data_IF_163573476155
#
_entry.id   IF_163573476155
#
_cell.length_a   1.000
_cell.length_b   1.000
_cell.length_c   1.000
_cell.angle_alpha   90.00
_cell.angle_beta   90.00
_cell.angle_gamma   90.00
#
_symmetry.space_group_name_H-M   'P 1'
#
loop_
_entity.id
_entity.type
_entity.pdbx_description
1 polymer ?
#
# COMPACT_ATOMS: atom_id res chain seq x y z
N UNK A 1 -0.46 -8.12 6.74
CA UNK A 1 0.33 -7.08 6.97
C UNK A 1 -0.06 -6.48 8.81
N UNK A 2 -1.10 -6.67 8.67
CA UNK A 2 -2.17 -6.11 9.47
C UNK A 2 -2.13 -7.06 11.37
N UNK A 3 -1.71 -8.29 10.92
CA UNK A 3 -1.91 -9.23 11.81
C UNK A 3 -0.86 -9.05 12.82
N UNK A 4 0.49 -8.52 13.15
CA UNK A 4 0.98 -7.91 13.90
C UNK A 4 0.26 -6.81 14.90
N UNK A 5 -0.69 -5.82 14.19
CA UNK A 5 -1.57 -5.26 15.43
C UNK A 5 -2.69 -5.51 15.83
N UNK A 6 -2.98 -6.75 15.59
CA UNK A 6 -4.18 -7.34 15.96
C UNK A 6 -3.34 -8.52 17.46
N UNK A 7 -1.75 -8.76 17.52
CA UNK A 7 -1.50 -9.65 18.13
C UNK A 7 -2.11 -9.27 19.78
N UNK A 8 -2.34 -10.12 20.95
CA UNK A 8 -3.07 -10.52 21.85
C UNK A 8 -4.30 -9.40 22.02
N UNK A 9 -4.62 -8.75 20.72
CA UNK A 9 -6.22 -7.50 21.05
C UNK A 9 -7.12 -8.70 20.49
N UNK A 10 -7.38 -9.72 20.14
CA UNK A 10 -7.83 -10.52 19.43
C UNK A 10 -7.65 -11.69 20.71
N UNK A 11 -9.15 -11.69 20.65
CA UNK A 11 -9.12 -13.19 21.19
C UNK A 11 -8.95 -14.36 20.52
N UNK A 12 -8.29 -15.49 21.01
CA UNK A 12 -8.66 -16.68 20.13
C UNK A 12 -9.44 -17.14 19.13
N UNK A 13 -11.03 -16.91 20.27
CA UNK A 13 -11.90 -17.42 20.08
C UNK A 13 -12.35 -16.86 18.17
N UNK A 14 -12.17 -15.44 18.66
CA UNK A 14 -12.24 -14.15 17.28
C UNK A 14 -11.44 -14.35 16.14
N UNK A 15 -10.37 -15.02 16.58
CA UNK A 15 -9.11 -14.89 15.34
C UNK A 15 -9.55 -16.67 14.44
N UNK A 16 -10.11 -17.44 15.11
CA UNK A 16 -10.71 -19.06 14.51
C UNK A 16 -11.54 -18.64 13.89
N UNK A 17 -13.02 -17.82 14.84
CA UNK A 17 -13.93 -17.33 13.32
C UNK A 17 -14.06 -16.37 12.46
N UNK A 18 -12.62 -15.25 12.48
CA UNK A 18 -12.45 -15.02 11.37
C UNK A 18 -11.60 -15.49 10.32
N UNK A 19 -10.84 -16.48 10.63
CA UNK A 19 -10.12 -17.66 9.95
C UNK A 19 -11.33 -18.50 9.11
N UNK A 20 -11.91 -18.77 10.01
CA UNK A 20 -12.93 -19.91 9.48
C UNK A 20 -14.14 -19.05 8.06
N UNK A 21 -14.63 -18.21 8.61
CA UNK A 21 -15.27 -17.14 7.90
C UNK A 21 -14.33 -16.94 6.56
N UNK A 22 -13.09 -16.53 6.61
CA UNK A 22 -12.26 -16.39 5.37
C UNK A 22 -12.23 -17.44 4.82
N UNK A 23 -12.03 -18.70 5.32
CA UNK A 23 -11.92 -20.12 4.27
C UNK A 23 -13.11 -20.13 3.77
N UNK A 24 -14.48 -20.03 4.61
CA UNK A 24 -15.53 -20.58 4.00
C UNK A 24 -15.93 -20.14 2.55
N UNK A 25 -15.79 -18.14 3.17
CA UNK A 25 -15.70 -17.59 1.86
C UNK A 25 -14.71 -17.62 0.48
N UNK A 26 -13.74 -18.71 0.96
CA UNK A 26 -12.44 -18.82 0.10
C UNK A 26 -13.21 -20.03 -0.53
N UNK A 27 -13.80 -21.27 -0.09
CA UNK A 27 -14.30 -22.46 -0.98
C UNK A 27 -14.70 -22.42 -2.01
N UNK A 28 -15.66 -21.77 -2.12
CA UNK A 28 -15.96 -21.32 -4.01
C UNK A 28 -14.92 -20.95 -4.78
N UNK A 29 -13.68 -20.64 -4.36
CA UNK A 29 -12.88 -20.37 -5.27
C UNK A 29 -11.35 -21.04 -4.99
N UNK A 30 -11.96 -22.48 -4.30
CA UNK A 30 -10.63 -22.98 -4.23
C UNK A 30 -10.53 -24.23 -4.80
N UNK A 31 -11.68 -24.64 -5.96
CA UNK A 31 -11.71 -25.55 -7.05
C UNK A 31 -11.09 -25.59 -8.10
N UNK A 32 -9.89 -26.36 -8.50
CA UNK A 32 -8.88 -25.92 -9.44
C UNK A 32 -8.19 -24.88 -10.04
N UNK A 33 -8.80 -23.89 -9.57
CA UNK A 33 -7.64 -22.36 -9.35
C UNK A 33 -6.58 -22.39 -8.56
N UNK A 34 -5.14 -22.52 -9.15
CA UNK A 34 -3.67 -22.10 -8.34
C UNK A 34 -3.71 -20.82 -7.78
N UNK A 35 -4.37 -20.38 -6.87
CA UNK A 35 -4.72 -19.26 -6.08
C UNK A 35 -2.91 -18.05 -6.27
N UNK A 36 -2.29 -19.06 -5.34
CA UNK A 36 -0.38 -18.93 -5.59
C UNK A 36 -0.57 -18.72 -6.93
N UNK A 37 -0.50 -19.36 -8.24
CA UNK A 37 -0.11 -18.92 -9.42
C UNK A 37 -0.38 -17.72 -10.03
N UNK A 38 -1.91 -17.57 -9.57
CA UNK A 38 -2.46 -15.77 -9.98
C UNK A 38 -1.52 -14.62 -8.90
N UNK A 39 -1.86 -14.84 -7.83
CA UNK A 39 -0.37 -14.34 -7.18
C UNK A 39 1.27 -13.80 -7.87
N UNK A 40 1.64 -15.04 -7.75
CA UNK A 40 3.03 -15.36 -8.83
C UNK A 40 3.25 -14.73 -10.11
N UNK A 41 1.97 -14.90 -10.98
CA UNK A 41 2.04 -14.46 -12.51
C UNK A 41 2.18 -12.75 -12.50
N UNK A 42 1.22 -12.26 -11.19
CA UNK A 42 1.25 -10.72 -11.44
C UNK A 42 2.50 -10.39 -10.61
N UNK A 43 3.22 -11.02 -9.53
CA UNK A 43 4.28 -11.09 -8.70
C UNK A 43 5.50 -10.89 -10.03
N UNK A 44 5.59 -11.78 -10.75
CA UNK A 44 6.20 -12.19 -12.25
C UNK A 44 5.99 -11.48 -13.19
N UNK A 45 5.26 -11.59 -13.70
CA UNK A 45 4.83 -10.46 -15.07
C UNK A 45 4.02 -8.83 -15.38
N UNK A 46 3.44 -8.85 -13.93
CA UNK A 46 2.41 -7.51 -13.98
C UNK A 46 3.04 -6.10 -13.41
N UNK A 47 3.84 -5.44 -14.17
CA UNK A 47 3.89 -3.84 -14.03
C UNK A 47 3.26 -2.75 -14.09
N UNK A 48 2.58 -2.36 -13.23
CA UNK A 48 1.71 -0.89 -13.39
C UNK A 48 2.11 -0.09 -12.31
N UNK A 49 2.32 1.31 -12.67
CA UNK A 49 2.79 1.78 -11.48
C UNK A 49 3.66 1.82 -9.96
N UNK A 50 4.40 0.56 -10.19
CA UNK A 50 4.93 0.06 -9.06
C UNK A 50 6.77 0.43 -9.04
N UNK A 51 7.22 1.72 -9.10
CA UNK A 51 8.89 2.37 -9.16
C UNK A 51 9.75 2.21 -8.24
N UNK A 52 9.28 1.37 -6.67
CA UNK A 52 9.70 1.15 -5.58
C UNK A 52 10.28 -0.94 -6.00
N UNK A 53 8.90 -0.93 -6.29
CA UNK A 53 9.21 -2.32 -6.77
C UNK A 53 10.10 -2.92 -8.04
N UNK A 54 10.15 -2.41 -9.26
CA UNK A 54 11.31 -1.71 -10.14
C UNK A 54 12.52 -1.40 -8.97
N UNK A 55 12.66 -0.62 -8.58
CA UNK A 55 14.05 -0.85 -8.24
C UNK A 55 14.56 -1.62 -7.32
N UNK A 56 13.61 -2.36 -6.24
CA UNK A 56 14.27 -3.63 -5.59
C UNK A 56 14.44 -5.01 -7.09
N UNK A 57 13.32 -5.01 -8.35
CA UNK A 57 13.82 -5.90 -9.12
C UNK A 57 15.13 -5.73 -9.84
N UNK A 58 15.67 -4.94 -9.74
CA UNK A 58 17.07 -4.26 -10.09
C UNK A 58 18.03 -4.94 -9.48
N UNK A 59 18.17 -4.94 -8.12
CA UNK A 59 19.24 -5.35 -7.00
C UNK A 59 18.84 -7.33 -6.79
N UNK A 60 17.35 -7.49 -7.24
CA UNK A 60 16.61 -9.14 -6.74
C UNK A 60 16.11 -9.51 -7.80
N UNK A 61 15.69 -10.77 -7.50
CA UNK A 61 14.61 -11.30 -8.46
C UNK A 61 13.45 -10.83 -8.37
N UNK A 62 11.97 -10.63 -8.74
CA UNK A 62 10.79 -10.37 -8.61
C UNK A 62 10.72 -10.95 -7.27
N UNK A 63 10.88 -12.38 -7.07
CA UNK A 63 10.15 -12.88 -5.39
C UNK A 63 10.85 -12.55 -4.70
N UNK A 64 11.97 -11.87 -4.85
CA UNK A 64 12.99 -11.17 -4.19
C UNK A 64 12.34 -10.06 -3.61
N UNK A 65 11.90 -9.26 -4.35
CA UNK A 65 11.27 -8.09 -4.47
C UNK A 65 10.08 -8.08 -3.29
N UNK A 66 9.56 -9.10 -3.84
CA UNK A 66 7.91 -9.56 -2.73
C UNK A 66 8.32 -9.76 -1.72
N UNK A 67 9.38 -10.57 -1.30
CA UNK A 67 9.66 -11.07 0.05
C UNK A 67 10.28 -9.69 0.80
N UNK A 68 11.18 -8.92 0.33
CA UNK A 68 11.32 -7.23 0.57
C UNK A 68 9.95 -6.45 1.02
N UNK A 69 9.21 -6.53 0.28
CA UNK A 69 7.96 -5.53 0.12
C UNK A 69 7.10 -6.23 1.44
N UNK A 70 7.06 -7.31 1.84
CA UNK A 70 6.50 -7.75 3.07
C UNK A 70 7.21 -7.53 4.18
N UNK A 71 8.23 -8.00 4.17
CA UNK A 71 9.19 -8.03 4.83
C UNK A 71 9.16 -6.06 5.54
N UNK A 72 8.91 -5.07 4.84
CA UNK A 72 9.18 -3.75 5.08
C UNK A 72 7.95 -3.33 5.82
N UNK A 73 6.78 -4.18 4.74
CA UNK A 73 5.13 -3.72 5.92
C UNK A 73 5.17 -4.67 7.21
N UNK A 74 5.83 -5.50 7.30
CA UNK A 74 5.67 -6.33 8.66
C UNK A 74 6.05 -5.79 9.59
N UNK A 75 7.65 -5.27 9.19
CA UNK A 75 8.56 -4.31 10.21
C UNK A 75 7.83 -3.34 10.26
N UNK A 76 6.68 -2.39 9.37
CA UNK A 76 6.14 -0.83 9.90
C UNK A 76 4.85 -1.63 10.83
N UNK A 77 4.54 -2.45 10.44
CA UNK A 77 3.35 -2.86 11.58
C UNK A 77 3.81 -3.09 12.65
N UNK A 78 4.69 -3.78 12.74
CA UNK A 78 5.55 -4.25 14.19
C UNK A 78 6.02 -3.17 14.83
N UNK A 79 6.75 -2.12 14.12
CA UNK A 79 7.33 -1.00 14.85
C UNK A 79 6.07 0.41 14.95
N UNK A 80 4.25 0.12 14.21
CA UNK A 80 3.33 0.75 14.33
C UNK A 80 2.68 0.13 15.68
N UNK A 81 2.85 -1.09 15.83
CA UNK A 81 2.59 -1.40 17.24
C UNK A 81 2.69 -1.73 18.67
N UNK A 82 4.50 -1.40 18.39
CA UNK A 82 5.42 -0.60 19.33
C UNK A 82 4.69 0.69 19.89
N UNK A 83 4.87 1.77 18.95
CA UNK A 83 4.72 3.26 19.16
C UNK A 83 3.36 3.48 18.88
N UNK A 84 2.61 3.02 18.67
CA UNK A 84 1.05 3.76 18.57
C UNK A 84 0.23 2.90 19.20
N UNK A 85 -0.70 3.13 19.88
CA UNK A 85 -2.45 2.80 19.95
C UNK A 85 -2.67 2.60 18.85
N UNK A 86 -3.84 1.31 19.08
CA UNK A 86 -4.59 1.18 18.00
C UNK A 86 -5.84 1.76 17.65
N UNK A 87 -6.09 2.95 18.37
CA UNK A 87 -7.13 4.07 18.04
C UNK A 87 -6.71 5.06 17.34
N UNK A 88 -5.02 5.05 17.05
CA UNK A 88 -4.20 6.11 16.43
C UNK A 88 -4.56 5.58 14.66
N UNK A 89 -4.75 5.79 13.79
CA UNK A 89 -5.03 5.90 12.29
C UNK A 89 -3.76 5.93 11.86
N UNK A 90 -2.46 5.87 12.47
CA UNK A 90 -1.44 6.05 11.52
C UNK A 90 -0.49 4.29 11.75
N UNK A 91 -1.51 3.52 12.97
CA UNK A 91 -1.21 1.90 13.02
C UNK A 91 -1.73 1.56 11.98
N UNK A 92 -2.76 1.93 11.75
CA UNK A 92 -3.62 0.89 10.47
C UNK A 92 -3.13 1.76 8.83
N UNK A 93 -2.62 2.77 9.14
CA UNK A 93 -2.45 3.55 7.27
C UNK A 93 -0.91 3.36 6.99
N UNK A 94 -0.27 3.28 7.84
CA UNK A 94 1.55 3.39 7.33
C UNK A 94 2.03 1.88 6.89
N UNK A 95 1.61 0.41 7.96
CA UNK A 95 1.72 -0.67 7.40
C UNK A 95 1.38 -0.98 6.00
N UNK A 96 0.30 -0.68 5.62
CA UNK A 96 -0.54 -1.02 4.45
C UNK A 96 0.12 -0.15 3.20
N UNK A 97 0.18 1.46 3.50
CA UNK A 97 0.87 2.10 2.48
C UNK A 97 2.38 1.71 2.44
N UNK A 98 2.86 1.60 3.45
CA UNK A 98 4.56 0.50 2.91
C UNK A 98 4.41 -0.46 1.70
N UNK A 99 3.38 -1.56 1.77
CA UNK A 99 2.93 -2.24 1.89
C UNK A 99 2.51 -2.21 0.16
N UNK A 100 1.58 -1.49 -0.25
CA UNK A 100 1.10 -1.23 -1.12
C UNK A 100 2.76 -0.12 -1.92
N UNK A 101 2.69 0.73 -1.61
CA UNK A 101 4.11 1.54 -2.43
C UNK A 101 5.21 0.74 -2.93
N UNK A 102 5.33 -0.34 -1.82
CA UNK A 102 6.58 -1.63 -2.66
C UNK A 102 6.00 -2.84 -3.54
N UNK A 103 4.48 -2.27 -3.72
CA UNK A 103 3.74 -3.18 -4.82
C UNK A 103 3.84 -3.26 -6.23
N UNK A 104 4.02 -4.61 -7.41
CA UNK A 104 4.47 -4.44 -8.46
C UNK A 104 3.34 -3.39 -8.86
N UNK A 105 1.87 -4.05 -8.42
CA UNK A 105 1.09 -3.15 -9.33
C UNK A 105 0.17 -2.26 -8.33
N UNK A 106 0.07 -0.97 -8.28
CA UNK A 106 -0.34 -0.07 -7.66
C UNK A 106 -1.83 0.81 -8.29
N UNK A 107 -3.08 -0.19 -8.63
CA UNK A 107 -4.08 0.55 -9.11
C UNK A 107 -4.59 1.78 -8.37
N UNK A 108 -5.19 2.65 -8.89
CA UNK A 108 -5.58 3.70 -7.90
C UNK A 108 -7.02 3.40 -6.92
N UNK A 109 -8.11 2.15 -7.30
CA UNK A 109 -8.73 1.35 -5.79
C UNK A 109 -7.75 0.38 -5.35
N UNK A 110 -6.78 0.48 -5.03
CA UNK A 110 -5.78 0.03 -3.81
C UNK A 110 -5.72 0.88 -3.22
N UNK A 111 -5.81 2.37 -2.93
CA UNK A 111 -5.70 3.42 -2.10
C UNK A 111 -7.36 3.57 -1.45
N UNK A 112 -8.46 2.99 -2.49
CA UNK A 112 -9.28 3.34 -1.57
C UNK A 112 -9.41 2.40 0.36
N UNK A 113 -8.54 2.03 0.30
CA UNK A 113 -8.16 1.07 1.67
C UNK A 113 -7.82 2.57 2.55
N UNK A 114 -7.51 3.68 1.94
CA UNK A 114 -7.19 4.92 3.11
C UNK A 114 -8.31 5.46 3.58
N UNK A 115 -9.56 5.66 2.83
CA UNK A 115 -10.50 6.47 3.11
C UNK A 115 -10.79 6.81 4.30
N UNK A 116 -10.82 5.79 5.25
CA UNK A 116 -11.19 6.14 6.31
C UNK A 116 -10.12 6.83 7.45
N UNK A 117 -9.22 7.13 6.84
CA UNK A 117 -7.63 7.80 7.11
C UNK A 117 -7.58 9.35 6.60
N UNK A 118 -8.23 9.22 5.54
CA UNK A 118 -7.50 10.62 4.91
C UNK A 118 -8.57 12.13 5.73
N UNK A 119 -8.95 12.00 6.66
CA UNK A 119 -9.35 13.08 7.57
C UNK A 119 -8.62 13.04 8.36
N UNK A 120 -7.57 12.61 8.35
CA UNK A 120 -6.43 12.35 9.45
C UNK A 120 -5.69 13.53 9.23
N UNK A 121 -4.92 14.85 9.79
CA UNK A 121 -3.65 15.13 9.44
C UNK A 121 -2.64 14.29 9.37
N UNK A 122 -2.20 13.33 10.32
CA UNK A 122 -1.60 12.96 10.37
C UNK A 122 -1.11 11.77 9.28
N UNK A 123 -2.31 11.70 7.99
CA UNK A 123 -1.97 10.82 7.21
C UNK A 123 -2.19 11.37 5.57
N UNK A 124 -2.37 13.03 6.25
CA UNK A 124 -2.44 13.79 4.35
C UNK A 124 -1.47 13.13 3.22
N UNK A 125 -0.28 12.73 3.31
CA UNK A 125 0.44 12.28 2.49
C UNK A 125 -0.01 11.40 1.24
N UNK A 126 -0.80 10.61 2.57
CA UNK A 126 -1.88 9.35 1.66
C UNK A 126 -3.11 9.84 1.08
N UNK A 127 -3.66 11.17 1.54
CA UNK A 127 -4.69 11.93 1.03
C UNK A 127 -4.26 12.23 -0.55
N UNK A 128 -2.84 13.04 -0.13
CA UNK A 128 -2.42 13.46 -1.79
C UNK A 128 -2.13 12.12 -2.46
N UNK A 129 -1.70 11.44 -2.04
CA UNK A 129 -1.27 9.94 -2.67
C UNK A 129 -2.42 9.65 -3.71
N UNK A 130 -3.93 9.43 -2.82
CA UNK A 130 -5.09 8.98 -3.44
C UNK A 130 -5.62 9.88 -4.57
N UNK A 131 -5.15 11.12 -4.22
CA UNK A 131 -5.83 12.04 -5.37
C UNK A 131 -4.97 12.05 -6.58
N UNK A 132 -3.74 11.93 -6.09
CA UNK A 132 -2.64 12.18 -7.67
C UNK A 132 -2.33 10.64 -8.34
N UNK A 133 -3.04 9.78 -7.75
CA UNK A 133 -2.47 8.17 -8.34
C UNK A 133 -3.75 7.94 -9.30
N UNK A 134 -4.96 9.01 -8.89
CA UNK A 134 -5.77 8.75 -10.50
C UNK A 134 -5.24 9.74 -11.95
N UNK A 135 -4.52 10.35 -11.94
CA UNK A 135 -4.02 10.78 -13.01
C UNK A 135 -2.73 9.51 -13.79
N UNK A 136 -2.92 8.41 -13.34
CA UNK A 136 -2.48 7.09 -14.12
C UNK A 136 -3.52 6.45 -14.71
N UNK A 137 -4.98 7.33 -14.78
CA UNK A 137 -5.89 6.20 -15.59
C UNK A 137 -5.82 7.05 -17.06
N UNK A 138 -4.82 8.17 -17.10
CA UNK A 138 -4.72 8.59 -18.46
C UNK A 138 -4.34 7.42 -19.30
N UNK A 139 -3.58 6.61 -18.64
CA UNK A 139 -3.00 4.90 -19.63
C UNK A 139 -4.12 4.44 -20.12
N UNK A 140 -5.30 4.28 -19.80
CA UNK A 140 -6.80 3.90 -20.87
C UNK A 140 -6.47 4.53 -22.06
N UNK A 141 -6.88 6.02 -21.69
CA UNK A 141 -6.22 6.69 -23.08
C UNK A 141 -5.16 6.25 -24.14
N UNK A 142 -4.09 5.97 -23.27
CA UNK A 142 -3.31 6.11 -24.23
C UNK A 142 -3.33 4.38 -24.71
N UNK A 143 -3.58 3.78 -24.31
CA UNK A 143 -4.28 2.23 -25.07
C UNK A 143 -5.48 2.36 -25.76
N UNK A 144 -6.08 3.05 -25.57
CA UNK A 144 -7.44 2.91 -26.28
C UNK A 144 -6.91 3.69 -27.61
N UNK A 145 -5.78 4.13 -27.94
CA UNK A 145 -5.31 4.91 -29.34
C UNK A 145 -4.52 4.07 -29.64
N UNK A 146 -4.21 3.02 -29.02
CA UNK A 146 -3.30 1.82 -29.76
C UNK A 146 -1.73 1.99 -29.26
N UNK A 147 -1.31 2.68 -27.58
CA UNK A 147 -0.47 2.75 -27.08
C UNK A 147 -0.34 1.83 -26.05
N UNK A 148 0.86 1.28 -25.59
CA UNK A 148 0.97 0.28 -24.42
C UNK A 148 0.37 0.70 -23.13
N UNK A 149 0.33 -0.31 -22.30
CA UNK A 149 0.00 -0.07 -20.91
C UNK A 149 0.34 0.30 -19.82
N UNK A 150 1.32 1.48 -20.00
CA UNK A 150 2.31 1.52 -19.26
C UNK A 150 1.94 3.21 -18.60
N UNK A 151 2.12 3.32 -17.34
CA UNK A 151 2.02 5.25 -16.84
C UNK A 151 3.52 5.69 -17.47
N UNK A 152 2.79 6.97 -18.03
CA UNK A 152 4.04 7.38 -18.74
C UNK A 152 4.88 8.29 -17.60
N UNK A 153 6.40 8.26 -17.64
CA UNK A 153 6.87 8.89 -16.64
C UNK A 153 7.23 10.09 -15.82
N UNK A 154 6.10 11.06 -16.51
CA UNK A 154 6.04 12.58 -16.04
C UNK A 154 4.82 12.19 -15.34
N UNK A 155 3.87 11.57 -15.11
CA UNK A 155 2.89 10.81 -14.37
C UNK A 155 3.91 10.85 -13.04
N UNK A 156 4.35 9.72 -13.57
CA UNK A 156 4.81 8.66 -12.37
C UNK A 156 5.44 10.01 -11.32
N UNK A 157 5.92 11.10 -12.03
CA UNK A 157 7.07 11.99 -11.04
C UNK A 157 5.66 13.15 -10.28
N UNK A 158 4.68 13.38 -11.14
CA UNK A 158 3.93 13.83 -10.74
C UNK A 158 3.17 13.29 -9.54
N UNK A 159 2.96 12.34 -9.25
CA UNK A 159 2.41 11.40 -8.02
C UNK A 159 3.36 11.70 -6.94
N UNK A 160 4.42 10.84 -7.26
CA UNK A 160 5.66 10.70 -6.18
C UNK A 160 5.97 12.23 -5.78
N UNK A 161 6.21 13.01 -6.58
CA UNK A 161 7.22 14.19 -5.90
C UNK A 161 5.67 14.78 -5.61
N UNK A 162 4.21 14.58 -5.51
CA UNK A 162 3.41 15.51 -5.18
C UNK A 162 3.41 14.81 -3.61
N UNK A 163 3.36 13.71 -3.15
CA UNK A 163 3.29 12.70 -2.20
C UNK A 163 4.33 13.51 -1.36
N UNK A 164 5.70 13.52 -1.61
CA UNK A 164 6.96 13.60 -1.48
C UNK A 164 6.79 14.78 0.08
N UNK A 165 6.00 15.99 -1.21
CA UNK A 165 5.71 17.38 -0.92
C UNK A 165 5.14 17.70 0.14
N UNK A 166 4.03 16.87 0.34
CA UNK A 166 2.90 16.86 1.22
C UNK A 166 3.50 16.87 2.25
N UNK A 167 4.29 15.20 2.46
CA UNK A 167 5.00 14.73 3.38
C UNK A 167 5.70 15.86 3.69
N UNK A 168 7.00 16.28 3.24
CA UNK A 168 7.69 17.19 3.74
C UNK A 168 7.17 18.44 4.50
N UNK A 169 6.11 18.76 3.85
CA UNK A 169 5.47 20.26 4.34
C UNK A 169 4.87 19.76 5.46
N UNK A 170 4.30 18.83 6.12
CA UNK A 170 3.79 17.97 7.15
C UNK A 170 4.74 18.13 8.03
N UNK A 171 6.25 17.69 8.27
CA UNK A 171 7.42 17.33 8.52
C UNK A 171 7.96 18.78 9.36
N UNK A 172 8.08 19.77 8.74
CA UNK A 172 7.98 20.80 8.72
C UNK A 172 7.13 21.49 10.11
N UNK A 173 5.70 21.41 9.38
CA UNK A 173 4.92 21.92 10.47
C UNK A 173 4.85 21.68 11.72
N UNK A 174 5.62 20.72 11.95
CA UNK A 174 5.70 19.41 13.15
C UNK A 174 6.41 20.12 13.60
N UNK A 175 7.95 20.68 13.25
CA UNK A 175 8.67 21.29 14.00
C UNK A 175 9.22 22.32 14.44
N UNK A 176 8.07 23.26 13.77
CA UNK A 176 8.24 24.73 14.54
C UNK A 176 6.86 24.67 15.72
N UNK A 177 7.96 24.81 16.96
CA UNK A 177 6.80 25.51 18.53
C UNK A 177 6.23 26.65 17.50
N UNK A 178 5.18 26.64 17.27
CA UNK A 178 4.72 28.02 18.01
C UNK A 178 5.02 28.73 19.68
N UNK A 179 6.06 29.37 19.24
CA UNK A 179 6.49 30.64 19.87
C UNK A 179 5.02 31.77 20.00
N UNK A 180 3.86 30.91 20.72
CA UNK A 180 3.11 32.09 21.25
C UNK A 180 3.41 32.33 22.77
N UNK A 181 4.27 33.26 22.52
CA UNK A 181 4.83 34.54 24.00
C UNK A 181 3.33 35.32 24.14
#
# INVERSE_FOLDING_TARGET
MLVPLLWRRISLRDGLLGAGLFLLLYLPFASGADVLFGIQNVVQHIRFNGPVFRLFTTLTSPDGAARIALGLGLITAGWCRWKLSLDDPRAWAWPMAVAIACAPVIYPWYLLYFTPFLLFPSTLPLAAWSCSVLMTYVVWEIARTGGGWNVPQPVLWMEYVTVLLVAAAMLRTRRSPVELS
#
